data_IF_588505529984
#
_entry.id   IF_588505529984
#
_cell.length_a   1.000
_cell.length_b   1.000
_cell.length_c   1.000
_cell.angle_alpha   90.00
_cell.angle_beta   90.00
_cell.angle_gamma   90.00
#
_symmetry.space_group_name_H-M   'P 1'
#
loop_
_entity.id
_entity.type
_entity.pdbx_description
1 polymer ?
#
# COMPACT_ATOMS: atom_id res chain seq x y z
N UNK A 1 -37.57 -37.68 -27.90
CA UNK A 1 -38.10 -38.26 -26.81
C UNK A 1 -36.83 -38.22 -25.97
N UNK A 2 -37.31 -37.66 -24.41
CA UNK A 2 -35.89 -37.51 -23.54
C UNK A 2 -34.71 -38.41 -23.09
N UNK A 3 -33.42 -38.00 -23.25
CA UNK A 3 -33.27 -38.55 -21.36
C UNK A 3 -32.30 -39.61 -21.07
N UNK A 4 -30.87 -39.73 -20.97
CA UNK A 4 -30.26 -39.95 -19.74
C UNK A 4 -29.29 -41.13 -19.82
N UNK A 5 -27.81 -40.64 -19.86
CA UNK A 5 -26.86 -41.40 -18.92
C UNK A 5 -26.19 -42.48 -19.40
N UNK A 6 -24.91 -42.62 -19.65
CA UNK A 6 -24.04 -43.30 -18.38
C UNK A 6 -22.44 -42.94 -19.25
N UNK A 7 -21.76 -42.43 -17.56
CA UNK A 7 -20.30 -42.01 -17.91
C UNK A 7 -19.74 -43.58 -18.02
N UNK A 8 -18.43 -43.34 -18.50
CA UNK A 8 -17.39 -44.72 -18.58
C UNK A 8 -16.90 -44.43 -19.83
N UNK A 9 -14.96 -44.78 -19.18
CA UNK A 9 -14.58 -44.98 -20.84
C UNK A 9 -13.46 -44.20 -21.47
N UNK A 10 -12.65 -43.66 -21.59
CA UNK A 10 -11.78 -43.22 -22.44
C UNK A 10 -10.24 -42.60 -21.37
N UNK A 11 -9.60 -43.64 -21.01
CA UNK A 11 -8.37 -43.79 -20.63
C UNK A 11 -8.14 -45.52 -21.40
N UNK A 12 -7.92 -45.58 -21.94
CA UNK A 12 -7.47 -46.97 -23.08
C UNK A 12 -6.26 -47.09 -23.70
N UNK A 13 -5.35 -47.37 -23.35
CA UNK A 13 -4.08 -47.76 -24.37
C UNK A 13 -2.77 -46.77 -24.96
N UNK A 14 -2.08 -46.32 -24.69
CA UNK A 14 -0.68 -46.66 -24.91
C UNK A 14 0.14 -46.95 -23.47
N UNK A 15 0.21 -48.30 -23.66
CA UNK A 15 0.87 -49.23 -23.15
C UNK A 15 2.56 -49.62 -24.20
N UNK A 16 3.51 -48.87 -24.32
CA UNK A 16 4.31 -49.37 -24.53
C UNK A 16 5.27 -49.73 -23.53
N UNK A 17 5.31 -50.30 -23.35
CA UNK A 17 6.28 -51.31 -21.70
C UNK A 17 7.48 -51.31 -22.35
N UNK A 18 8.54 -50.36 -22.85
CA UNK A 18 9.92 -50.07 -22.53
C UNK A 18 10.34 -50.95 -21.20
N UNK A 19 11.69 -51.59 -22.00
CA UNK A 19 12.40 -52.45 -21.26
C UNK A 19 13.05 -51.92 -19.53
N UNK A 20 13.24 -50.60 -20.14
CA UNK A 20 14.14 -49.75 -19.14
C UNK A 20 13.23 -49.68 -17.43
N UNK A 21 11.68 -49.91 -17.56
CA UNK A 21 11.05 -49.96 -16.51
C UNK A 21 11.52 -50.71 -15.53
N UNK A 22 11.92 -52.38 -15.67
CA UNK A 22 11.98 -53.60 -14.84
C UNK A 22 13.35 -53.46 -13.86
N UNK A 23 13.90 -52.59 -14.39
CA UNK A 23 15.58 -52.55 -13.94
C UNK A 23 15.46 -51.94 -12.07
N UNK A 24 14.38 -51.19 -12.04
CA UNK A 24 13.99 -49.88 -11.07
C UNK A 24 13.21 -50.22 -9.89
N UNK A 25 13.38 -51.52 -9.57
CA UNK A 25 12.62 -52.04 -8.44
C UNK A 25 13.31 -52.35 -7.12
N UNK A 26 14.02 -51.75 -6.41
CA UNK A 26 14.88 -51.90 -5.16
C UNK A 26 14.51 -50.30 -4.73
N UNK A 27 14.73 -50.60 -3.27
CA UNK A 27 15.37 -49.07 -2.86
C UNK A 27 16.36 -48.30 -3.54
N UNK A 28 15.76 -46.77 -3.70
CA UNK A 28 16.58 -45.73 -4.41
C UNK A 28 15.64 -44.99 -5.21
N UNK A 29 14.47 -45.36 -5.33
CA UNK A 29 13.67 -44.78 -6.35
C UNK A 29 13.45 -42.96 -6.55
N UNK A 30 14.34 -42.49 -5.00
CA UNK A 30 14.13 -40.99 -5.35
C UNK A 30 15.48 -40.70 -5.60
N UNK A 31 16.60 -41.55 -5.63
CA UNK A 31 18.15 -41.31 -6.04
C UNK A 31 18.19 -41.42 -7.29
N UNK A 32 17.30 -42.30 -7.82
CA UNK A 32 17.08 -43.18 -9.19
C UNK A 32 16.84 -42.14 -9.97
N UNK A 33 15.40 -41.34 -9.74
CA UNK A 33 14.60 -39.50 -10.08
C UNK A 33 16.08 -38.68 -10.21
N UNK A 34 16.84 -38.60 -8.61
CA UNK A 34 17.45 -37.39 -8.82
C UNK A 34 19.10 -37.52 -10.15
N UNK A 35 19.24 -39.03 -10.24
CA UNK A 35 20.35 -38.89 -11.38
C UNK A 35 19.73 -39.08 -12.34
N UNK A 36 18.21 -39.11 -13.15
CA UNK A 36 17.95 -38.47 -13.88
C UNK A 36 17.54 -36.55 -14.20
N UNK A 37 17.31 -36.03 -13.28
CA UNK A 37 16.85 -35.30 -12.75
C UNK A 37 18.33 -34.49 -13.07
N UNK A 38 19.85 -34.48 -12.40
CA UNK A 38 21.00 -34.31 -12.83
C UNK A 38 21.43 -34.32 -14.08
N UNK A 39 20.90 -35.41 -15.27
CA UNK A 39 20.42 -35.55 -16.70
C UNK A 39 19.87 -34.65 -17.44
N UNK A 40 18.95 -33.47 -16.66
CA UNK A 40 18.22 -32.92 -17.32
C UNK A 40 17.17 -33.94 -17.58
N UNK A 41 17.05 -35.19 -17.55
CA UNK A 41 15.67 -35.41 -17.56
C UNK A 41 14.48 -35.98 -16.90
N UNK A 42 13.80 -34.25 -17.32
CA UNK A 42 12.81 -34.04 -16.33
C UNK A 42 11.76 -34.36 -16.22
N UNK A 43 11.18 -35.13 -17.47
CA UNK A 43 9.60 -35.95 -17.77
C UNK A 43 10.20 -37.28 -17.44
N UNK A 44 11.04 -38.16 -17.34
CA UNK A 44 11.08 -39.21 -16.81
C UNK A 44 11.32 -39.15 -15.50
N UNK A 45 12.04 -38.00 -14.79
CA UNK A 45 12.10 -37.89 -13.16
C UNK A 45 10.95 -37.88 -12.78
N UNK A 46 9.88 -37.32 -13.67
CA UNK A 46 8.13 -36.88 -12.89
C UNK A 46 7.85 -38.41 -13.58
N UNK A 47 7.69 -38.93 -14.11
CA UNK A 47 7.21 -40.61 -14.17
C UNK A 47 7.95 -41.64 -13.61
N UNK A 48 8.97 -41.54 -12.97
CA UNK A 48 9.70 -42.34 -11.86
C UNK A 48 9.30 -41.81 -10.68
N UNK A 49 8.98 -40.81 -10.36
CA UNK A 49 8.35 -40.33 -8.91
C UNK A 49 6.64 -40.56 -9.05
N UNK A 50 5.68 -40.32 -10.03
CA UNK A 50 4.61 -40.73 -10.29
C UNK A 50 4.63 -42.13 -9.72
N UNK A 51 5.02 -42.96 -10.50
CA UNK A 51 5.36 -44.68 -10.82
C UNK A 51 5.62 -44.29 -9.09
N UNK A 52 7.05 -44.31 -8.46
CA UNK A 52 6.84 -44.49 -7.46
C UNK A 52 5.72 -44.28 -5.84
N UNK A 53 5.26 -43.29 -6.11
CA UNK A 53 4.23 -43.17 -5.76
C UNK A 53 3.12 -43.33 -5.23
N UNK A 54 2.46 -44.09 -6.72
CA UNK A 54 1.43 -44.67 -6.83
C UNK A 54 1.71 -46.34 -6.69
N UNK A 55 2.97 -46.54 -6.92
CA UNK A 55 3.42 -48.17 -6.47
C UNK A 55 3.19 -48.11 -5.16
N UNK A 56 3.23 -47.04 -4.00
CA UNK A 56 3.70 -47.44 -2.66
C UNK A 56 5.02 -47.59 -2.29
N UNK A 57 6.16 -47.45 -3.50
CA UNK A 57 7.55 -47.69 -3.65
C UNK A 57 8.60 -46.50 -2.83
N UNK A 58 7.67 -45.42 -2.33
CA UNK A 58 8.59 -44.68 -1.77
C UNK A 58 8.36 -44.09 -0.48
N UNK A 59 9.27 -44.64 0.40
CA UNK A 59 9.26 -44.35 2.15
C UNK A 59 8.70 -42.95 2.71
N UNK A 60 7.65 -43.14 3.70
CA UNK A 60 7.66 -41.96 4.28
C UNK A 60 8.80 -40.89 4.65
N UNK A 61 9.77 -41.68 4.65
CA UNK A 61 11.28 -40.95 4.96
C UNK A 61 11.78 -40.28 3.77
N UNK A 62 11.53 -40.71 2.79
CA UNK A 62 11.70 -39.88 1.48
C UNK A 62 10.87 -39.11 1.04
N UNK A 63 9.29 -39.16 1.16
CA UNK A 63 8.55 -38.42 0.37
C UNK A 63 8.54 -37.41 0.28
N UNK A 64 9.08 -36.52 1.59
CA UNK A 64 9.57 -35.39 1.14
C UNK A 64 10.33 -34.65 -0.12
N UNK A 65 11.51 -35.62 -0.15
CA UNK A 65 12.38 -35.18 -1.26
C UNK A 65 11.69 -35.50 -2.29
N UNK A 66 11.25 -36.69 -2.61
CA UNK A 66 10.20 -37.28 -3.30
C UNK A 66 9.86 -36.34 -4.30
N UNK A 67 8.96 -35.74 -3.41
CA UNK A 67 8.21 -34.02 -3.78
C UNK A 67 8.35 -32.95 -3.84
N UNK A 68 9.42 -32.51 -3.49
CA UNK A 68 10.34 -31.45 -3.50
C UNK A 68 11.05 -32.01 -5.23
N UNK A 69 11.60 -33.05 -5.44
CA UNK A 69 12.42 -33.10 -6.64
C UNK A 69 11.30 -33.01 -7.91
N UNK A 70 10.26 -33.62 -7.43
CA UNK A 70 8.86 -33.39 -8.46
C UNK A 70 8.51 -32.35 -8.74
N UNK A 71 8.70 -31.45 -7.59
CA UNK A 71 8.07 -30.09 -7.72
C UNK A 71 9.56 -29.25 -8.92
N UNK A 72 10.32 -29.50 -8.43
CA UNK A 72 11.78 -28.74 -9.24
C UNK A 72 11.70 -29.31 -10.71
N UNK A 73 11.47 -30.40 -10.90
CA UNK A 73 11.23 -31.01 -12.17
C UNK A 73 10.24 -30.21 -13.36
N UNK A 74 8.61 -30.40 -12.81
CA UNK A 74 7.63 -29.68 -13.21
C UNK A 74 7.90 -28.21 -13.22
N UNK A 75 9.00 -27.41 -12.67
CA UNK A 75 9.06 -25.95 -12.96
C UNK A 75 10.11 -26.30 -14.21
N UNK A 76 11.26 -26.61 -14.65
CA UNK A 76 11.96 -27.19 -15.30
C UNK A 76 11.57 -27.70 -16.83
N UNK A 77 10.08 -27.97 -17.02
CA UNK A 77 9.46 -28.08 -17.84
C UNK A 77 8.27 -27.42 -17.86
N UNK A 78 7.98 -25.98 -17.26
CA UNK A 78 7.26 -24.77 -17.34
C UNK A 78 5.74 -25.62 -16.82
N UNK A 79 5.54 -26.25 -15.80
CA UNK A 79 4.71 -26.49 -15.43
C UNK A 79 3.92 -25.92 -13.99
N UNK A 80 4.31 -24.47 -13.99
CA UNK A 80 4.55 -24.21 -12.62
C UNK A 80 3.27 -23.93 -11.94
N UNK A 81 1.75 -24.64 -12.09
CA UNK A 81 1.04 -24.96 -11.03
C UNK A 81 1.23 -26.81 -10.21
N UNK A 82 1.64 -27.30 -11.31
CA UNK A 82 1.88 -28.79 -10.18
C UNK A 82 3.20 -28.80 -9.83
N UNK A 83 3.97 -27.77 -10.33
CA UNK A 83 5.30 -28.00 -9.00
C UNK A 83 4.61 -27.17 -7.90
N UNK A 84 4.18 -26.31 -7.89
CA UNK A 84 3.71 -25.47 -6.31
C UNK A 84 2.65 -26.53 -5.81
N UNK A 85 2.04 -27.67 -6.03
CA UNK A 85 0.89 -28.61 -5.96
C UNK A 85 2.19 -29.61 -4.84
N UNK A 86 3.13 -29.75 -6.02
CA UNK A 86 4.29 -30.45 -5.57
C UNK A 86 5.46 -30.30 -4.49
N UNK A 87 5.91 -29.06 -4.23
CA UNK A 87 6.28 -28.02 -3.00
C UNK A 87 5.14 -28.31 -1.46
N UNK A 88 4.14 -27.84 -2.47
CA UNK A 88 2.94 -27.91 -0.48
C UNK A 88 2.93 -29.50 -0.03
N UNK A 89 3.17 -30.20 -0.68
CA UNK A 89 2.75 -32.07 -0.66
C UNK A 89 4.26 -32.22 0.09
N UNK A 90 5.49 -31.71 -0.23
CA UNK A 90 7.17 -31.76 0.24
C UNK A 90 6.96 -31.38 1.73
N UNK A 91 6.55 -30.17 1.88
CA UNK A 91 6.56 -29.03 3.02
C UNK A 91 5.60 -29.83 4.32
N UNK A 92 4.67 -30.59 3.45
CA UNK A 92 3.41 -31.61 4.51
C UNK A 92 4.47 -33.11 4.97
N UNK A 93 4.92 -33.45 4.20
CA UNK A 93 5.74 -34.52 4.15
C UNK A 93 7.13 -34.43 4.82
N UNK A 94 7.67 -33.41 4.63
CA UNK A 94 9.13 -33.11 5.02
C UNK A 94 8.87 -32.93 6.92
N UNK A 95 7.72 -32.85 7.36
CA UNK A 95 6.90 -32.27 8.67
C UNK A 95 8.09 -31.68 9.20
N UNK A 96 8.03 -32.14 10.25
CA UNK A 96 9.07 -31.69 11.42
C UNK A 96 10.63 -31.44 11.29
N UNK A 97 10.65 -31.70 9.70
CA UNK A 97 12.59 -31.77 9.54
C UNK A 97 12.86 -30.55 9.09
N UNK A 98 13.94 -29.91 9.50
CA UNK A 98 14.64 -28.33 9.03
C UNK A 98 14.75 -28.16 7.57
N UNK A 99 14.57 -29.58 6.58
CA UNK A 99 14.42 -29.51 5.16
C UNK A 99 13.36 -28.64 4.68
N UNK A 100 11.96 -28.90 4.99
CA UNK A 100 11.16 -27.92 4.97
C UNK A 100 11.39 -26.63 4.44
N UNK A 101 12.47 -26.16 5.14
CA UNK A 101 12.48 -24.26 5.46
C UNK A 101 13.11 -24.42 4.08
N UNK A 102 13.77 -24.69 3.19
CA UNK A 102 13.83 -24.63 2.09
C UNK A 102 12.65 -25.00 0.53
N UNK A 103 12.13 -25.96 0.92
CA UNK A 103 10.85 -26.02 0.22
C UNK A 103 9.52 -24.92 0.27
N UNK A 104 9.58 -24.13 0.95
CA UNK A 104 8.90 -23.37 1.70
C UNK A 104 9.29 -21.91 1.03
N UNK A 105 10.47 -21.84 0.39
CA UNK A 105 10.72 -20.93 -0.28
C UNK A 105 10.72 -20.73 -1.69
N UNK A 106 10.18 -22.15 -2.06
CA UNK A 106 9.43 -22.29 -3.73
C UNK A 106 8.19 -22.03 -3.83
N UNK A 107 7.43 -21.66 -2.31
CA UNK A 107 5.89 -21.48 -3.02
C UNK A 107 6.10 -20.28 -2.50
N UNK A 108 4.75 -19.44 -3.22
CA UNK A 108 4.42 -17.80 -3.52
C UNK A 108 3.16 -17.86 -2.09
N UNK A 109 3.09 -16.67 -1.93
CA UNK A 109 2.04 -16.31 -0.45
C UNK A 109 0.79 -17.29 -0.82
N UNK A 110 0.11 -17.52 -1.80
CA UNK A 110 -1.07 -17.96 -1.97
C UNK A 110 -1.18 -19.96 -1.69
N UNK A 111 0.09 -20.23 -2.23
CA UNK A 111 0.02 -21.12 -1.80
C UNK A 111 0.59 -21.73 -0.42
N UNK A 112 1.68 -20.73 -0.05
CA UNK A 112 1.71 -21.18 1.57
C UNK A 112 0.30 -20.32 2.58
N UNK A 113 -0.52 -19.70 1.98
CA UNK A 113 -1.81 -19.46 2.57
C UNK A 113 -2.75 -21.00 2.99
N UNK A 114 -2.19 -21.63 1.45
CA UNK A 114 -3.74 -23.02 1.61
C UNK A 114 -3.24 -23.80 2.76
N UNK A 115 -1.37 -23.85 2.82
CA UNK A 115 -0.92 -24.79 3.90
C UNK A 115 -0.68 -24.43 5.23
N UNK A 116 -0.88 -23.02 5.29
CA UNK A 116 -0.40 -22.46 6.63
C UNK A 116 -1.29 -22.88 8.16
N UNK A 117 -2.31 -23.51 7.84
CA UNK A 117 -3.04 -24.28 8.85
C UNK A 117 -2.75 -25.30 9.66
N UNK A 118 -2.08 -25.89 8.49
CA UNK A 118 -1.29 -27.19 8.75
C UNK A 118 0.11 -26.91 9.49
N UNK A 119 0.73 -26.03 8.59
CA UNK A 119 2.01 -25.66 9.05
C UNK A 119 1.72 -25.16 10.75
N UNK A 120 0.89 -24.44 11.06
CA UNK A 120 0.42 -23.93 12.48
C UNK A 120 0.26 -25.45 13.55
N UNK A 121 -0.57 -26.24 12.93
CA UNK A 121 -0.50 -27.29 13.62
C UNK A 121 0.54 -28.48 13.84
N UNK A 122 1.06 -28.31 12.59
CA UNK A 122 2.68 -29.06 12.85
C UNK A 122 3.63 -28.90 13.75
N UNK A 123 3.70 -27.26 14.24
CA UNK A 123 4.35 -26.57 14.80
C UNK A 123 3.81 -26.47 15.96
N UNK A 124 2.46 -26.88 16.51
CA UNK A 124 2.02 -26.69 17.72
C UNK A 124 2.18 -26.43 18.75
N UNK A 125 3.06 -27.96 19.08
CA UNK A 125 3.91 -28.03 20.50
C UNK A 125 5.27 -28.19 20.69
N UNK A 126 5.65 -27.66 18.76
CA UNK A 126 7.12 -27.60 18.79
C UNK A 126 7.92 -26.38 18.47
N UNK A 127 8.45 -25.54 19.69
CA UNK A 127 9.12 -24.30 19.53
C UNK A 127 10.42 -24.55 18.28
N UNK A 128 11.08 -25.31 18.30
CA UNK A 128 11.82 -25.37 17.51
C UNK A 128 11.31 -24.83 15.74
N UNK A 129 10.63 -25.72 15.90
CA UNK A 129 9.75 -25.51 14.29
C UNK A 129 8.97 -24.31 14.37
N UNK A 130 8.50 -23.75 15.45
CA UNK A 130 7.98 -22.51 15.14
C UNK A 130 8.81 -21.54 14.40
N UNK A 131 10.30 -21.64 15.52
CA UNK A 131 11.33 -20.70 14.86
C UNK A 131 11.98 -20.95 13.51
N UNK A 132 11.82 -22.18 12.87
CA UNK A 132 12.26 -22.67 11.74
C UNK A 132 11.13 -22.31 10.43
N UNK A 133 9.76 -22.64 10.74
CA UNK A 133 8.77 -21.72 9.99
C UNK A 133 8.67 -20.68 9.82
N UNK A 134 8.78 -19.85 10.81
CA UNK A 134 9.03 -18.42 11.11
C UNK A 134 9.97 -17.66 10.52
N UNK A 135 10.84 -18.18 10.57
CA UNK A 135 12.57 -17.59 9.53
C UNK A 135 12.09 -18.04 8.60
N UNK A 136 11.74 -19.15 7.73
CA UNK A 136 11.77 -19.31 6.07
C UNK A 136 10.38 -18.54 5.89
N UNK A 137 9.40 -18.90 6.47
CA UNK A 137 8.12 -17.57 5.93
C UNK A 137 8.58 -16.45 6.16
N UNK A 138 9.86 -15.59 6.93
CA UNK A 138 10.17 -14.30 6.70
C UNK A 138 11.33 -13.87 5.34
N UNK A 139 11.81 -14.93 5.37
CA UNK A 139 12.59 -14.87 4.23
C UNK A 139 11.86 -15.48 2.87
N UNK A 140 10.42 -15.92 2.84
CA UNK A 140 10.13 -15.70 1.80
C UNK A 140 9.50 -14.00 1.47
N UNK A 141 8.84 -13.63 2.38
CA UNK A 141 8.41 -12.51 2.71
C UNK A 141 9.86 -11.82 2.35
N UNK A 142 10.75 -11.63 2.71
CA UNK A 142 11.90 -10.61 2.24
C UNK A 142 11.90 -10.45 0.78
N UNK A 143 11.73 -11.69 -0.08
CA UNK A 143 11.49 -12.56 -1.43
C UNK A 143 10.62 -11.80 -2.11
N UNK A 144 9.43 -11.38 -1.76
CA UNK A 144 8.47 -10.61 -2.23
C UNK A 144 8.67 -9.35 -1.99
N UNK A 145 9.21 -8.59 -0.85
CA UNK A 145 9.64 -7.36 -0.94
C UNK A 145 10.45 -6.74 -1.51
N UNK A 146 11.53 -7.65 -2.14
CA UNK A 146 12.68 -7.37 -3.02
C UNK A 146 11.89 -7.33 -4.37
N UNK A 147 11.10 -8.26 -4.54
CA UNK A 147 10.18 -7.97 -5.94
C UNK A 147 9.14 -7.11 -6.24
N UNK A 148 8.98 -6.24 -4.77
CA UNK A 148 8.80 -5.14 -4.85
C UNK A 148 6.91 -5.29 -4.20
N UNK A 149 6.68 -6.33 -4.59
CA UNK A 149 5.04 -6.73 -3.67
C UNK A 149 4.77 -7.15 -2.29
N UNK A 150 4.87 -5.18 -1.98
CA UNK A 150 4.71 -5.40 -0.73
C UNK A 150 3.50 -5.77 0.04
N UNK A 151 2.56 -6.02 -0.16
CA UNK A 151 1.41 -6.51 0.06
C UNK A 151 1.46 -7.90 0.57
N UNK A 152 1.79 -8.60 -0.25
CA UNK A 152 2.33 -9.93 -0.19
C UNK A 152 2.90 -10.44 0.95
N UNK A 153 4.61 -9.46 0.55
CA UNK A 153 5.21 -9.46 2.13
C UNK A 153 4.63 -9.09 3.38
N UNK A 154 4.05 -7.83 3.22
CA UNK A 154 3.17 -8.01 4.90
C UNK A 154 2.48 -9.67 5.31
N UNK A 155 1.58 -9.91 4.09
CA UNK A 155 1.13 -11.35 4.79
C UNK A 155 1.70 -12.35 5.11
N UNK A 156 3.27 -12.51 4.33
CA UNK A 156 3.68 -13.34 4.90
C UNK A 156 4.41 -12.81 6.51
N UNK A 157 4.94 -11.69 6.49
CA UNK A 157 5.84 -11.28 7.69
C UNK A 157 4.82 -11.36 8.59
N UNK A 158 3.35 -11.15 8.49
CA UNK A 158 2.09 -11.47 9.96
C UNK A 158 2.03 -12.84 10.03
N UNK A 159 2.48 -13.86 8.90
CA UNK A 159 2.49 -15.24 8.91
C UNK A 159 3.13 -15.94 9.92
N UNK A 160 4.74 -15.28 9.31
CA UNK A 160 6.10 -15.51 10.10
C UNK A 160 5.66 -15.39 11.85
N UNK A 161 5.31 -13.82 12.07
CA UNK A 161 4.82 -13.53 13.33
C UNK A 161 3.96 -14.33 14.44
N UNK A 162 2.72 -15.00 13.62
CA UNK A 162 1.93 -15.83 14.51
C UNK A 162 2.04 -17.13 14.39
N UNK A 163 2.65 -17.61 14.01
CA UNK A 163 3.63 -19.06 13.73
C UNK A 163 4.71 -19.14 14.95
N UNK A 164 5.58 -17.99 14.86
CA UNK A 164 7.00 -17.43 16.46
C UNK A 164 6.39 -16.30 16.67
N UNK A 165 5.91 -15.90 17.10
CA UNK A 165 5.74 -15.07 18.31
C UNK A 165 7.20 -14.18 18.61
N UNK A 166 7.74 -13.81 18.03
CA UNK A 166 9.33 -13.86 18.65
C UNK A 166 9.77 -12.19 18.35
N UNK A 167 9.87 -11.26 19.43
CA UNK A 167 10.15 -10.17 19.32
C UNK A 167 11.07 -9.47 18.39
N UNK A 168 12.05 -10.18 18.41
CA UNK A 168 13.51 -10.34 17.46
C UNK A 168 12.67 -10.11 15.60
N UNK A 169 11.92 -10.92 15.54
CA UNK A 169 11.41 -10.61 14.26
C UNK A 169 10.53 -10.01 14.09
N UNK A 170 9.95 -9.34 15.26
CA UNK A 170 8.88 -8.34 14.94
C UNK A 170 9.74 -7.18 14.42
N UNK A 171 10.84 -6.82 15.34
CA UNK A 171 11.64 -5.89 14.87
C UNK A 171 12.57 -5.82 13.74
N UNK A 172 13.01 -6.89 13.53
CA UNK A 172 13.66 -7.23 12.23
C UNK A 172 12.47 -7.34 10.86
N UNK A 173 11.33 -7.06 10.73
CA UNK A 173 9.94 -6.53 9.75
C UNK A 173 10.06 -5.11 10.23
N UNK A 174 9.34 -4.52 11.42
CA UNK A 174 9.59 -3.27 11.24
C UNK A 174 10.83 -2.32 10.84
N UNK A 175 12.29 -2.78 10.95
CA UNK A 175 13.45 -2.47 9.97
C UNK A 175 13.42 -2.46 8.81
N UNK A 176 12.66 -3.56 8.10
CA UNK A 176 12.71 -3.79 6.89
C UNK A 176 11.90 -3.32 5.87
N UNK A 177 10.68 -2.72 6.69
CA UNK A 177 9.89 -2.15 6.06
C UNK A 177 10.14 -0.18 6.12
N UNK A 178 10.67 -0.08 7.37
CA UNK A 178 11.46 0.98 8.27
C UNK A 178 12.65 2.24 6.80
N UNK A 179 13.11 0.84 6.63
CA UNK A 179 14.50 1.10 5.94
C UNK A 179 14.31 1.58 4.42
N UNK A 180 13.10 0.94 4.18
CA UNK A 180 12.64 0.74 2.41
C UNK A 180 11.94 2.20 2.35
N UNK A 181 11.29 2.64 3.09
CA UNK A 181 11.16 4.12 3.52
C UNK A 181 11.39 4.93 3.86
N UNK A 182 12.40 4.82 4.34
CA UNK A 182 13.25 6.03 4.06
C UNK A 182 14.11 6.35 2.99
N UNK A 183 14.07 5.13 2.35
CA UNK A 183 14.47 5.40 0.49
C UNK A 183 13.52 5.71 -0.48
N UNK A 184 12.45 5.53 0.19
CA UNK A 184 11.30 6.09 -1.08
C UNK A 184 11.16 7.67 -0.82
N UNK A 185 10.37 8.36 -1.34
CA UNK A 185 9.81 9.80 -0.98
C UNK A 185 8.16 9.96 -1.42
N UNK A 186 7.89 10.79 -1.16
CA UNK A 186 6.66 11.36 -1.24
C UNK A 186 5.38 10.46 -1.00
N UNK A 187 4.17 9.82 -1.28
CA UNK A 187 3.37 8.98 -1.18
C UNK A 187 4.06 7.21 -1.18
N UNK A 188 4.97 6.91 -1.60
CA UNK A 188 5.70 5.97 -1.25
C UNK A 188 6.12 5.73 -0.10
N UNK A 189 7.19 6.64 0.50
CA UNK A 189 7.19 6.72 2.10
C UNK A 189 6.52 6.94 2.65
N UNK A 190 5.40 7.29 2.94
CA UNK A 190 3.88 7.54 3.64
C UNK A 190 3.79 5.57 3.61
N UNK A 191 3.48 5.19 2.23
CA UNK A 191 2.67 3.52 2.09
C UNK A 191 3.87 2.84 3.03
N UNK A 192 5.05 3.08 3.78
CA UNK A 192 5.89 2.24 3.74
C UNK A 192 5.81 2.19 5.29
N UNK A 193 5.65 3.38 5.42
CA UNK A 193 5.42 4.16 7.07
C UNK A 193 4.14 3.49 7.45
N UNK A 194 3.56 2.94 6.75
CA UNK A 194 1.95 2.59 7.24
C UNK A 194 2.00 0.88 7.58
N UNK A 195 3.32 0.48 6.69
CA UNK A 195 3.91 -1.15 6.77
C UNK A 195 4.30 -1.35 8.00
N UNK A 196 5.58 -0.15 8.42
CA UNK A 196 6.11 -0.45 9.64
C UNK A 196 5.61 0.10 11.11
N UNK A 197 4.66 0.82 10.98
CA UNK A 197 4.16 0.95 12.43
C UNK A 197 3.14 -0.43 12.81
N UNK A 198 2.83 -1.10 11.80
CA UNK A 198 2.16 -1.80 12.79
C UNK A 198 2.72 -3.25 13.38
N UNK A 199 4.21 -3.08 12.87
CA UNK A 199 5.29 -3.99 13.81
C UNK A 199 6.10 -2.96 14.80
N UNK A 200 5.86 -1.76 14.83
CA UNK A 200 6.64 -0.79 15.86
C UNK A 200 5.62 -1.46 17.31
N UNK A 201 7.15 -2.11 18.47
CA UNK A 201 6.76 -2.52 19.53
C UNK A 201 7.17 -1.00 20.86
N UNK A 202 8.32 -0.44 20.09
CA UNK A 202 8.49 0.82 21.73
C UNK A 202 8.52 1.78 20.90
N UNK A 203 8.44 2.79 21.91
CA UNK A 203 8.40 4.67 21.66
C UNK A 203 9.29 4.82 20.60
N UNK A 204 10.40 4.25 20.65
CA UNK A 204 11.45 4.96 19.39
C UNK A 204 11.17 4.33 18.32
N UNK A 205 10.83 3.39 18.07
CA UNK A 205 9.91 2.93 17.11
C UNK A 205 9.03 3.71 16.48
N UNK A 206 8.22 4.10 17.35
CA UNK A 206 6.81 4.50 17.11
C UNK A 206 7.43 6.02 16.59
N UNK A 207 8.30 6.75 17.37
CA UNK A 207 8.88 7.89 17.00
C UNK A 207 9.85 8.04 15.37
N UNK A 208 10.38 7.11 15.59
CA UNK A 208 10.91 6.94 14.15
C UNK A 208 9.65 6.78 12.43
N UNK A 209 8.80 6.06 12.99
CA UNK A 209 7.96 5.95 12.32
C UNK A 209 7.05 7.47 11.90
N UNK A 210 7.09 7.95 13.05
CA UNK A 210 5.98 9.42 12.86
C UNK A 210 7.54 10.29 12.17
N UNK A 211 8.63 10.30 12.34
CA UNK A 211 9.39 10.94 10.89
C UNK A 211 9.49 10.98 10.19
N UNK A 212 9.36 9.88 9.81
CA UNK A 212 9.29 8.78 8.10
C UNK A 212 7.90 9.63 8.07
N UNK A 213 6.65 9.90 8.50
CA UNK A 213 5.51 10.15 8.23
C UNK A 213 5.75 11.66 7.65
N UNK A 214 6.57 12.34 8.46
CA UNK A 214 6.60 14.12 8.78
C UNK A 214 7.36 14.42 7.40
N UNK A 215 8.68 13.28 6.74
CA UNK A 215 9.52 13.13 6.18
C UNK A 215 8.81 13.55 4.86
N UNK A 216 7.65 12.35 4.60
CA UNK A 216 6.65 11.94 3.40
C UNK A 216 5.72 13.11 3.38
N UNK A 217 5.43 13.61 4.64
CA UNK A 217 4.16 14.89 4.49
C UNK A 217 5.39 16.27 3.90
N UNK A 218 6.76 16.42 4.17
CA UNK A 218 7.50 17.30 3.36
C UNK A 218 7.61 17.28 2.12
N UNK A 219 7.74 16.88 1.56
CA UNK A 219 7.88 15.85 0.62
C UNK A 219 6.67 16.44 -0.60
N UNK A 220 5.56 16.00 -0.26
CA UNK A 220 4.64 16.31 -0.98
C UNK A 220 4.08 17.77 -0.39
N UNK A 221 3.78 18.48 0.06
CA UNK A 221 3.29 19.80 0.58
C UNK A 221 4.16 20.99 -0.54
N UNK A 222 3.05 21.67 -1.31
CA UNK A 222 1.67 22.09 -0.62
C UNK A 222 0.86 20.76 -0.94
N UNK A 223 0.76 20.00 -1.30
CA UNK A 223 -0.43 19.11 -2.01
C UNK A 223 -1.44 18.89 -0.38
N UNK A 224 -2.95 19.24 -0.97
CA UNK A 224 -3.79 18.87 -0.08
C UNK A 224 -3.63 17.59 0.85
N UNK A 225 -3.06 16.51 0.43
CA UNK A 225 -2.79 15.21 1.10
C UNK A 225 -1.80 15.21 2.19
N UNK A 226 -0.75 16.02 1.95
CA UNK A 226 -0.08 16.89 3.36
C UNK A 226 -0.30 16.57 4.26
N UNK A 227 -1.52 17.47 4.99
CA UNK A 227 -2.02 17.46 6.31
C UNK A 227 -2.82 16.27 6.77
N UNK A 228 -3.21 15.07 5.92
CA UNK A 228 -3.46 13.81 5.83
C UNK A 228 -2.22 13.14 7.10
N UNK A 229 -1.32 12.83 6.08
CA UNK A 229 0.28 12.06 6.30
C UNK A 229 0.74 12.65 7.51
N UNK A 230 0.99 14.39 7.60
CA UNK A 230 1.58 15.10 8.92
C UNK A 230 0.68 15.04 10.26
N UNK A 231 -1.10 14.31 9.71
CA UNK A 231 -1.55 14.00 11.19
C UNK A 231 -1.36 12.29 11.49
N UNK A 232 -0.98 11.73 10.94
CA UNK A 232 -0.44 10.43 10.97
C UNK A 232 0.73 10.28 11.99
N UNK A 233 1.80 11.24 12.14
CA UNK A 233 2.54 11.79 12.97
C UNK A 233 2.23 12.05 14.30
N UNK A 234 1.16 12.67 14.29
CA UNK A 234 1.19 13.22 15.55
C UNK A 234 0.74 12.58 16.49
N UNK A 235 0.41 10.87 16.52
CA UNK A 235 0.10 10.23 17.95
C UNK A 235 1.61 9.65 18.41
N UNK A 236 2.38 9.74 16.84
CA UNK A 236 3.34 8.86 17.46
C UNK A 236 4.81 10.23 17.86
N UNK A 237 4.71 11.53 17.62
CA UNK A 237 5.72 12.37 17.89
C UNK A 237 5.52 12.94 18.66
N UNK A 238 4.14 13.88 18.83
CA UNK A 238 3.72 14.67 19.18
C UNK A 238 3.26 15.81 18.79
N UNK A 239 1.95 16.85 19.01
CA UNK A 239 1.89 18.30 18.36
C UNK A 239 3.32 18.93 18.44
N UNK A 240 3.63 18.93 19.37
CA UNK A 240 4.94 19.46 19.66
C UNK A 240 5.91 19.64 18.69
N UNK A 241 6.61 18.38 18.56
CA UNK A 241 7.13 17.78 17.29
C UNK A 241 7.05 18.13 16.16
N UNK A 242 5.31 17.88 15.48
CA UNK A 242 4.67 18.44 14.77
C UNK A 242 4.97 19.38 14.40
N UNK A 243 4.45 20.63 14.86
CA UNK A 243 4.45 22.13 14.79
C UNK A 243 6.10 22.52 14.79
N UNK A 244 7.53 21.62 15.34
CA UNK A 244 8.73 22.20 14.64
C UNK A 244 8.86 22.04 13.42
N UNK A 245 8.33 21.06 12.49
CA UNK A 245 8.30 20.79 11.41
C UNK A 245 7.27 21.31 10.59
N UNK A 246 6.33 21.76 10.95
CA UNK A 246 5.15 22.00 10.25
C UNK A 246 4.54 23.47 11.10
N UNK A 247 5.05 24.28 10.87
CA UNK A 247 4.70 25.73 11.86
C UNK A 247 2.94 26.18 11.90
N UNK A 248 2.59 26.50 12.70
CA UNK A 248 0.94 27.08 12.48
C UNK A 248 1.34 28.08 11.50
N UNK A 249 0.16 28.14 10.65
CA UNK A 249 -0.14 29.40 9.59
C UNK A 249 0.22 30.77 9.95
N UNK A 250 0.86 31.52 9.04
CA UNK A 250 0.72 32.87 9.66
C UNK A 250 -0.08 33.90 9.10
N UNK A 251 -1.21 34.48 9.86
CA UNK A 251 -2.25 35.07 9.17
C UNK A 251 -1.52 36.56 9.28
N UNK A 252 -2.36 36.87 7.89
CA UNK A 252 -1.55 38.25 7.02
C UNK A 252 -2.58 38.91 6.56
N UNK A 253 -3.54 39.93 6.69
CA UNK A 253 -3.87 40.62 5.91
C UNK A 253 -3.11 41.15 5.17
N UNK A 254 -3.72 40.73 3.48
CA UNK A 254 -2.45 40.78 2.71
C UNK A 254 -3.20 42.41 1.35
N UNK A 255 -4.78 42.30 1.58
CA UNK A 255 -4.97 43.97 1.16
C UNK A 255 -6.37 44.15 1.42
N UNK A 256 -7.03 45.32 1.38
CA UNK A 256 -8.04 45.86 1.07
C UNK A 256 -8.49 46.73 -0.30
N UNK A 257 -9.90 45.80 -0.56
CA UNK A 257 -9.92 46.27 -1.84
C UNK A 257 -11.65 46.59 -2.11
N UNK A 258 -11.65 47.95 -2.60
CA UNK A 258 -13.19 48.49 -2.53
C UNK A 258 -13.54 48.35 -4.29
N UNK A 259 -14.92 47.80 -4.37
CA UNK A 259 -15.24 47.61 -5.82
C UNK A 259 -16.89 48.15 -6.50
N UNK A 260 -16.51 49.22 -7.60
CA UNK A 260 -17.76 49.73 -7.63
C UNK A 260 -18.71 48.78 -8.80
N UNK A 261 -19.91 49.26 -9.17
CA UNK A 261 -20.73 48.27 -10.46
C UNK A 261 -20.18 48.65 -11.52
N UNK A 262 -19.28 49.59 -11.85
CA UNK A 262 -18.28 49.65 -13.35
C UNK A 262 -16.95 48.94 -13.10
N UNK A 263 -16.72 48.09 -12.47
CA UNK A 263 -15.38 47.33 -12.26
C UNK A 263 -15.93 46.18 -12.75
N UNK A 264 -17.47 45.67 -12.81
CA UNK A 264 -17.98 44.42 -12.91
C UNK A 264 -17.55 44.16 -14.25
N UNK A 265 -17.36 42.82 -14.74
CA UNK A 265 -17.08 42.13 -16.29
C UNK A 265 -18.36 41.23 -16.72
N UNK A 266 -19.30 41.42 -15.95
CA UNK A 266 -20.51 41.31 -16.54
C UNK A 266 -21.99 41.71 -16.23
N UNK A 267 -22.91 41.17 -16.06
CA UNK A 267 -23.74 42.06 -15.92
C UNK A 267 -24.49 41.42 -14.73
N UNK A 268 -24.54 40.54 -14.01
CA UNK A 268 -23.88 40.25 -12.21
C UNK A 268 -23.72 40.40 -11.75
N UNK A 269 -22.89 41.86 -12.02
CA UNK A 269 -21.82 42.50 -10.84
C UNK A 269 -21.12 41.80 -10.34
N UNK A 270 -20.25 40.38 -11.32
CA UNK A 270 -19.22 39.52 -11.15
C UNK A 270 -17.79 40.55 -11.08
N UNK A 271 -17.02 40.21 -10.17
CA UNK A 271 -15.72 40.73 -9.58
C UNK A 271 -14.44 39.96 -9.64
N UNK A 272 -13.01 39.70 -10.01
CA UNK A 272 -12.33 38.71 -9.41
C UNK A 272 -12.18 39.56 -7.82
N UNK A 273 -12.09 37.68 -7.10
CA UNK A 273 -12.17 38.48 -5.86
C UNK A 273 -10.49 38.99 -5.23
N UNK A 274 -9.45 38.41 -6.21
CA UNK A 274 -8.30 38.92 -6.21
C UNK A 274 -7.76 38.31 -7.83
N UNK A 275 -6.70 39.16 -7.84
CA UNK A 275 -6.02 38.96 -9.40
C UNK A 275 -4.44 38.46 -9.24
N UNK A 276 -4.15 37.03 -9.48
CA UNK A 276 -2.74 36.51 -9.51
C UNK A 276 -1.49 37.58 -10.07
N UNK A 277 -0.57 38.13 -9.09
CA UNK A 277 0.29 38.23 -10.10
C UNK A 277 0.37 40.04 -10.04
N UNK A 278 -0.91 40.18 -9.60
CA UNK A 278 -1.35 41.90 -9.38
C UNK A 278 -1.33 41.80 -7.62
N UNK A 279 -2.09 41.17 -6.76
CA UNK A 279 -2.41 41.31 -5.56
C UNK A 279 -1.42 40.06 -5.18
N UNK A 280 -1.21 40.49 -3.87
CA UNK A 280 0.05 39.49 -2.78
C UNK A 280 -0.63 38.15 -2.55
N UNK A 281 -1.19 37.49 -3.34
CA UNK A 281 -1.89 36.37 -2.64
C UNK A 281 -1.21 35.16 -4.31
N UNK A 282 -0.45 34.16 -3.58
CA UNK A 282 0.17 32.90 -4.25
C UNK A 282 -0.30 31.88 -4.29
N UNK A 283 -0.06 30.96 -4.79
CA UNK A 283 -0.37 29.06 -4.98
C UNK A 283 -0.10 28.66 -3.66
N UNK A 284 -0.92 28.48 -3.33
CA UNK A 284 -0.38 27.55 -1.79
C UNK A 284 -1.09 28.20 -0.73
N UNK A 285 -1.23 29.62 -0.83
CA UNK A 285 -2.14 30.60 0.11
C UNK A 285 -3.23 29.61 1.09
N UNK A 286 -3.50 30.19 1.80
CA UNK A 286 -5.02 29.62 2.42
C UNK A 286 -5.42 31.27 2.54
N UNK A 287 -6.72 31.35 1.69
CA UNK A 287 -7.12 32.51 1.89
C UNK A 287 -8.89 32.75 2.54
N UNK A 288 -9.10 33.28 3.16
CA UNK A 288 -10.47 33.81 3.49
C UNK A 288 -10.61 35.52 2.76
N UNK A 289 -12.01 35.22 1.96
CA UNK A 289 -12.68 36.42 1.21
C UNK A 289 -13.23 36.50 2.39
N UNK A 290 -13.70 37.77 2.10
CA UNK A 290 -14.80 38.66 3.01
C UNK A 290 -15.39 39.93 1.69
N UNK A 291 -16.14 39.17 1.71
CA UNK A 291 -17.44 40.41 1.15
C UNK A 291 -18.41 41.32 1.75
N UNK A 292 -18.19 42.60 1.92
CA UNK A 292 -19.63 43.48 2.57
C UNK A 292 -19.76 44.38 1.67
N UNK A 293 -21.24 44.78 1.51
CA UNK A 293 -22.05 45.51 0.87
C UNK A 293 -21.75 47.06 1.85
N UNK A 294 -21.04 47.69 1.50
CA UNK A 294 -21.11 48.86 2.17
C UNK A 294 -22.21 50.04 2.17
N UNK A 295 -22.75 50.44 3.71
CA UNK A 295 -23.67 51.61 3.47
C UNK A 295 -25.59 51.05 3.37
N UNK A 296 -25.45 50.04 3.64
CA UNK A 296 -27.09 49.29 3.84
C UNK A 296 -27.36 49.03 4.99
N UNK A 297 -28.69 49.52 5.30
CA UNK A 297 -29.30 49.41 6.50
C UNK A 297 -30.48 48.17 6.65
N UNK A 298 -30.54 47.68 5.63
CA UNK A 298 -31.67 46.24 5.20
C UNK A 298 -31.46 45.66 4.29
N UNK A 299 -31.11 44.07 4.52
CA UNK A 299 -31.36 43.11 3.51
C UNK A 299 -32.12 42.42 2.70
N UNK A 300 -32.59 42.18 1.50
CA UNK A 300 -33.11 41.35 0.65
C UNK A 300 -32.98 40.05 -0.33
N UNK A 301 -32.99 39.26 0.23
CA UNK A 301 -32.90 38.04 -0.14
C UNK A 301 -31.49 37.54 -0.66
N UNK A 302 -30.86 36.80 -1.81
CA UNK A 302 -29.64 36.67 -2.09
C UNK A 302 -28.67 37.43 -2.67
N UNK A 303 -28.07 39.12 -1.82
CA UNK A 303 -27.44 39.93 -2.66
C UNK A 303 -26.26 39.70 -2.66
N UNK A 304 -25.73 38.33 -2.34
CA UNK A 304 -24.05 38.50 -2.34
C UNK A 304 -23.60 37.26 -2.56
N UNK A 305 -22.93 36.73 -3.39
CA UNK A 305 -22.46 35.60 -3.48
C UNK A 305 -20.60 35.21 -3.85
N UNK A 306 -19.89 34.16 -3.31
CA UNK A 306 -18.74 33.75 -3.84
C UNK A 306 -18.79 32.31 -4.71
N UNK A 307 -17.80 32.21 -5.51
CA UNK A 307 -17.60 31.58 -6.26
C UNK A 307 -16.46 31.10 -6.25
N UNK A 308 -15.96 29.81 -5.60
CA UNK A 308 -14.49 28.98 -5.13
C UNK A 308 -13.98 28.30 -6.37
N UNK A 309 -14.23 28.56 -7.43
CA UNK A 309 -13.76 27.97 -8.88
C UNK A 309 -13.20 26.26 -8.79
N UNK A 310 -14.02 25.21 -8.00
CA UNK A 310 -13.68 24.00 -8.20
C UNK A 310 -14.54 23.32 -9.21
N UNK A 311 -15.74 24.31 -9.54
CA UNK A 311 -16.74 22.99 -10.38
C UNK A 311 -17.01 23.81 -11.38
N UNK A 312 -16.77 22.79 -12.48
CA UNK A 312 -17.03 22.91 -14.01
C UNK A 312 -18.61 23.96 -13.84
N UNK A 313 -19.10 23.91 -13.27
CA UNK A 313 -20.81 24.28 -13.04
C UNK A 313 -20.87 24.97 -11.79
N UNK A 314 -20.79 26.51 -12.11
CA UNK A 314 -20.35 27.28 -10.37
C UNK A 314 -21.25 27.11 -9.70
N UNK A 315 -21.21 26.20 -8.54
CA UNK A 315 -22.07 26.61 -7.40
C UNK A 315 -21.52 27.91 -6.59
N UNK A 316 -22.70 28.79 -6.32
CA UNK A 316 -22.61 30.12 -5.93
C UNK A 316 -22.52 30.13 -4.60
N UNK A 317 -21.76 30.12 -3.41
CA UNK A 317 -22.22 30.35 -1.92
C UNK A 317 -23.59 31.26 -1.69
N UNK A 318 -24.25 32.08 -1.61
CA UNK A 318 -24.94 33.09 -1.46
C UNK A 318 -25.37 33.60 0.10
N UNK A 319 -25.33 34.50 0.22
CA UNK A 319 -25.51 35.19 1.34
C UNK A 319 -26.93 36.48 1.43
N UNK A 320 -27.47 36.39 2.74
CA UNK A 320 -28.53 37.12 2.59
C UNK A 320 -28.46 38.24 3.84
N UNK A 321 -27.54 38.76 3.90
CA UNK A 321 -27.17 39.64 5.29
C UNK A 321 -26.29 40.82 4.42
N UNK A 322 -25.74 40.87 3.40
CA UNK A 322 -24.91 41.41 2.92
C UNK A 322 -23.44 41.19 3.10
N UNK A 323 -23.19 40.13 3.96
CA UNK A 323 -21.40 39.95 4.42
C UNK A 323 -21.68 38.06 3.95
N UNK A 324 -20.69 37.98 3.37
CA UNK A 324 -20.48 36.89 2.54
C UNK A 324 -18.79 36.43 3.59
N UNK A 325 -18.61 35.60 3.83
CA UNK A 325 -17.03 34.86 4.37
C UNK A 325 -16.54 33.67 3.44
N UNK A 326 -16.18 33.13 2.90
CA UNK A 326 -15.20 31.83 2.23
C UNK A 326 -14.00 31.53 2.68
N UNK A 327 -13.64 30.58 2.91
CA UNK A 327 -12.56 29.94 3.08
C UNK A 327 -12.12 29.02 1.98
N UNK A 328 -10.75 29.77 1.04
CA UNK A 328 -10.58 28.90 0.06
C UNK A 328 -8.91 28.36 0.68
N UNK A 329 -8.81 26.50 1.11
CA UNK A 329 -8.02 25.90 1.98
C UNK A 329 -6.72 26.33 1.14
N UNK A 330 -6.26 26.22 0.14
CA UNK A 330 -5.52 25.87 -0.98
C UNK A 330 -5.78 26.84 -2.22
N UNK A 331 -5.32 28.08 -2.30
CA UNK A 331 -5.41 28.68 -3.94
C UNK A 331 -4.54 27.86 -4.84
N UNK A 332 -5.37 27.57 -5.97
CA UNK A 332 -4.79 26.72 -6.99
C UNK A 332 -4.45 27.72 -8.23
N UNK A 333 -3.35 27.29 -9.00
CA UNK A 333 -2.99 27.99 -10.13
C UNK A 333 -4.18 27.82 -11.15
N UNK A 334 -4.58 29.13 -12.19
CA UNK A 334 -5.21 29.13 -13.10
C UNK A 334 -7.04 29.40 -12.43
N UNK A 335 -6.74 28.76 -10.98
CA UNK A 335 -8.52 29.01 -10.68
C UNK A 335 -9.02 30.49 -10.40
N UNK A 336 -10.00 30.65 -11.01
CA UNK A 336 -10.73 32.09 -10.61
C UNK A 336 -11.74 32.39 -9.53
N UNK A 337 -11.15 32.90 -8.41
CA UNK A 337 -12.07 33.37 -7.31
C UNK A 337 -12.42 34.48 -7.56
N UNK A 338 -14.56 34.21 -7.93
CA UNK A 338 -15.06 35.43 -7.74
C UNK A 338 -16.27 36.23 -6.95
N UNK A 339 -16.66 36.75 -6.67
CA UNK A 339 -17.66 37.80 -5.97
C UNK A 339 -18.82 37.63 -6.99
N UNK A 340 -19.75 38.14 -6.69
CA UNK A 340 -21.03 38.51 -7.33
C UNK A 340 -22.05 39.19 -6.63
N UNK A 341 -22.69 40.42 -6.97
CA UNK A 341 -23.84 41.03 -6.23
C UNK A 341 -25.13 40.86 -6.32
N UNK A 342 -25.58 39.92 -7.78
CA UNK A 342 -26.50 39.30 -7.94
C UNK A 342 -27.09 40.26 -8.68
N UNK A 343 -26.99 41.42 -9.84
CA UNK A 343 -27.29 42.56 -10.55
C UNK A 343 -27.42 43.96 -9.96
N UNK A 344 -27.10 44.12 -8.28
CA UNK A 344 -27.36 45.33 -7.49
C UNK A 344 -26.01 46.40 -8.39
N UNK A 345 -26.70 47.31 -8.46
CA UNK A 345 -25.87 48.52 -9.28
C UNK A 345 -25.30 49.78 -8.25
N UNK A 346 -25.79 49.52 -7.14
CA UNK A 346 -25.84 50.50 -5.88
C UNK A 346 -25.05 49.79 -4.79
N UNK A 347 -24.00 49.29 -5.30
CA UNK A 347 -23.05 48.20 -3.76
C UNK A 347 -21.58 48.82 -4.17
N UNK A 348 -20.83 48.38 -3.38
CA UNK A 348 -19.82 48.60 -3.07
C UNK A 348 -19.18 47.92 -2.18
N UNK A 349 -18.59 47.14 -2.70
CA UNK A 349 -17.58 45.58 -2.04
C UNK A 349 -16.68 45.99 -1.85
N UNK A 350 -16.63 46.11 -0.58
CA UNK A 350 -14.75 45.25 0.43
C UNK A 350 -14.99 44.39 0.09
N UNK A 351 -13.97 43.70 -0.40
CA UNK A 351 -12.76 42.65 -0.32
C UNK A 351 -11.56 42.12 0.84
N UNK A 352 -11.69 42.03 1.52
CA UNK A 352 -10.99 41.72 2.79
C UNK A 352 -10.19 40.47 2.75
N UNK A 353 -8.77 40.79 2.40
CA UNK A 353 -8.23 38.98 1.78
C UNK A 353 -7.37 38.62 3.08
N UNK A 354 -7.46 38.04 3.76
CA UNK A 354 -7.03 37.23 4.79
C UNK A 354 -6.02 35.84 5.03
N UNK A 355 -4.72 36.32 5.00
CA UNK A 355 -4.26 34.97 4.13
C UNK A 355 -3.77 34.12 5.17
N UNK A 356 -3.95 32.70 5.79
CA UNK A 356 -3.05 32.22 5.96
C UNK A 356 -1.88 31.37 5.40
N UNK A 357 -0.61 31.73 5.71
CA UNK A 357 0.64 31.86 4.59
C UNK A 357 0.68 30.01 5.28
N UNK A 358 0.41 29.28 4.54
CA UNK A 358 1.38 28.00 5.03
C UNK A 358 3.01 28.00 4.97
N UNK A 359 3.23 28.00 6.52
CA UNK A 359 4.47 28.15 6.77
C UNK A 359 4.88 26.54 5.91
N UNK A 360 6.18 26.91 5.27
CA UNK A 360 7.14 25.76 4.29
C UNK A 360 7.60 24.91 5.58
N UNK A 361 7.22 24.22 5.56
CA UNK A 361 7.87 23.01 6.35
C UNK A 361 9.06 23.07 6.80
N UNK A 362 10.08 23.04 8.17
CA UNK A 362 11.48 23.38 8.48
C UNK A 362 12.08 22.08 8.30
N UNK A 363 12.81 22.14 6.86
CA UNK A 363 13.83 20.86 6.83
C UNK A 363 14.91 20.71 7.46
N UNK A 364 14.80 20.61 8.87
CA UNK A 364 15.98 20.12 9.89
C UNK A 364 16.97 18.94 9.11
N UNK A 365 17.97 19.01 9.00
CA UNK A 365 19.06 18.10 8.31
C UNK A 365 19.14 16.73 9.29
N UNK A 366 18.70 17.22 10.60
CA UNK A 366 18.83 16.18 11.60
C UNK A 366 17.53 16.02 12.22
N UNK A 367 16.16 16.01 11.67
CA UNK A 367 15.21 15.14 12.20
C UNK A 367 15.01 14.00 11.11
N UNK A 368 16.07 13.23 10.38
CA UNK A 368 15.62 12.48 9.50
C UNK A 368 17.42 11.65 9.81
N UNK A 369 17.76 11.68 11.28
CA UNK A 369 19.30 10.96 11.08
C UNK A 369 19.15 9.77 11.67
#
# INVERSE_FOLDING_TARGET
MKKNLLVSMLIGLMLCASPVFAGFLGSGVVDNAQKLFDKTDYEMTINVINGGLRDGKIDDSEMGKAYKLLGQAYEKIGHNSDAKKAYRQAVVAEGTSYRSGQTILNLDTRNLEEIFPKLMEMAKSNNQLKANYGADIAQLAQKELNAGDIDDAEKLYNYSLRIDPNPARQKETFDRFFEIGKQKKGKEAEKYADKAIKFASTPEENEKTGNLYLRSATEIWPDEDYVAVKNKAIPLVGIKHTKEVFPDPEIVTVFEKTFKWSDSFDEFGSFYAFTFGKDDVKVGDLVKVVGKIKNQTSYSGNEIGVYNGKDVFPEWHMSKNGIISHEILVVQPGIKYLICTNSRKDVVVTVEVIRKVLTPPVTKKNLFK
#
